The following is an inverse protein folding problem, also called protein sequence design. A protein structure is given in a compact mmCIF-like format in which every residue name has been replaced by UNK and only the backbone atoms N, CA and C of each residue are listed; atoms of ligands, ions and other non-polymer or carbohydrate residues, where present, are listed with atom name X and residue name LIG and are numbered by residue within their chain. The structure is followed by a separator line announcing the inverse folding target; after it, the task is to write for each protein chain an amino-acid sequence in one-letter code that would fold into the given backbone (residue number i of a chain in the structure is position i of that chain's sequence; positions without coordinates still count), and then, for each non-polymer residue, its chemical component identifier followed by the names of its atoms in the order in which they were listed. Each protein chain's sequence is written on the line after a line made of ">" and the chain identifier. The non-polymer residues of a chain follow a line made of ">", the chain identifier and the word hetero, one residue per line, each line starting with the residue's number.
data_IF_499223717525
#
_entry.id   IF_499223717525
#
_cell.length_a   1.000
_cell.length_b   1.000
_cell.length_c   1.000
_cell.angle_alpha   90.00
_cell.angle_beta   90.00
_cell.angle_gamma   90.00
#
_symmetry.space_group_name_H-M   'P 1'
#
loop_
_entity.id
_entity.type
_entity.pdbx_description
1 polymer ?
#
# COMPACT_ATOMS: atom_id res chain seq x y z
N UNK A 1 33.52 -55.67 26.10
CA UNK A 1 33.19 -57.14 24.88
C UNK A 1 32.79 -56.09 23.64
N UNK A 2 33.91 -56.65 22.99
CA UNK A 2 34.29 -55.70 21.48
C UNK A 2 33.35 -55.73 20.37
N UNK A 3 32.29 -54.78 19.83
CA UNK A 3 31.48 -54.90 18.84
C UNK A 3 32.14 -55.48 17.78
N UNK A 4 31.81 -55.98 16.77
CA UNK A 4 31.93 -56.26 15.58
C UNK A 4 31.53 -55.91 14.45
N UNK A 5 32.17 -55.52 13.34
CA UNK A 5 31.94 -54.51 12.27
C UNK A 5 32.02 -55.33 11.32
N UNK A 6 30.91 -55.78 10.26
CA UNK A 6 30.86 -56.38 9.09
C UNK A 6 30.21 -55.88 8.66
N UNK A 7 30.02 -54.58 7.30
CA UNK A 7 28.56 -54.46 6.66
C UNK A 7 29.73 -54.27 5.63
N UNK A 8 29.03 -55.02 4.16
CA UNK A 8 29.77 -54.41 2.99
C UNK A 8 29.57 -53.20 2.09
N UNK A 9 30.51 -52.16 1.86
CA UNK A 9 30.40 -51.18 1.28
C UNK A 9 30.11 -51.29 -0.19
N UNK A 10 28.87 -50.78 -0.40
CA UNK A 10 28.32 -50.83 -1.86
C UNK A 10 28.89 -49.14 -2.40
N UNK A 11 29.97 -49.83 -3.10
CA UNK A 11 30.94 -48.58 -4.12
C UNK A 11 29.72 -47.85 -5.15
N UNK A 12 29.55 -46.56 -4.64
CA UNK A 12 28.83 -46.13 -5.55
C UNK A 12 30.32 -45.43 -6.71
N UNK A 13 30.29 -45.72 -7.70
CA UNK A 13 30.70 -45.16 -8.80
C UNK A 13 30.06 -43.77 -9.07
N UNK A 14 31.02 -42.88 -8.89
CA UNK A 14 29.98 -41.30 -9.35
C UNK A 14 29.56 -41.11 -10.85
N UNK A 15 28.95 -40.85 -11.46
CA UNK A 15 28.09 -40.82 -12.88
C UNK A 15 29.13 -39.76 -13.44
N UNK A 16 29.54 -39.68 -14.58
CA UNK A 16 30.23 -39.04 -15.74
C UNK A 16 28.94 -38.18 -16.03
N UNK A 17 29.87 -37.28 -16.30
CA UNK A 17 28.73 -35.90 -17.28
C UNK A 17 27.95 -36.21 -18.33
N UNK A 18 28.06 -37.22 -19.21
CA UNK A 18 28.01 -37.31 -20.16
C UNK A 18 26.54 -38.46 -19.40
N UNK A 19 26.56 -39.27 -18.70
CA UNK A 19 25.62 -40.15 -18.18
C UNK A 19 24.62 -39.34 -17.60
N UNK A 20 24.95 -38.48 -16.75
CA UNK A 20 24.11 -37.23 -16.32
C UNK A 20 22.95 -36.54 -17.29
N UNK A 21 23.97 -36.24 -18.51
CA UNK A 21 23.47 -34.97 -19.87
C UNK A 21 22.51 -36.27 -20.47
N UNK A 22 22.46 -37.28 -20.38
CA UNK A 22 21.79 -38.69 -21.38
C UNK A 22 20.48 -38.65 -20.89
N UNK A 23 20.39 -38.93 -19.05
CA UNK A 23 19.30 -38.88 -18.13
C UNK A 23 18.51 -38.15 -18.16
N UNK A 24 19.14 -36.61 -18.25
CA UNK A 24 17.94 -36.12 -18.89
C UNK A 24 17.54 -35.31 -19.91
N UNK A 25 18.20 -35.98 -20.79
CA UNK A 25 17.28 -36.14 -22.63
C UNK A 25 16.47 -37.18 -22.31
N UNK A 26 16.30 -38.20 -21.85
CA UNK A 26 15.33 -38.99 -21.99
C UNK A 26 14.13 -38.70 -21.02
N UNK A 27 14.17 -37.95 -19.90
CA UNK A 27 12.90 -37.52 -19.36
C UNK A 27 12.00 -36.65 -19.77
N UNK A 28 12.53 -35.51 -20.41
CA UNK A 28 11.98 -34.66 -21.25
C UNK A 28 11.82 -34.81 -22.57
N UNK A 29 11.43 -35.94 -23.31
CA UNK A 29 10.66 -36.19 -24.48
C UNK A 29 9.58 -36.39 -24.49
N UNK A 30 8.92 -37.21 -23.60
CA UNK A 30 7.60 -38.06 -23.39
C UNK A 30 6.36 -36.86 -22.40
N UNK A 31 6.57 -35.66 -22.11
CA UNK A 31 5.43 -34.93 -21.14
C UNK A 31 4.87 -33.81 -22.00
N UNK A 32 5.71 -33.37 -23.37
CA UNK A 32 5.51 -32.16 -24.07
C UNK A 32 4.35 -32.07 -24.67
N UNK A 33 3.15 -32.72 -25.23
CA UNK A 33 2.21 -32.17 -25.65
C UNK A 33 0.69 -32.47 -25.72
N UNK A 34 0.77 -33.28 -24.49
CA UNK A 34 -0.84 -32.78 -23.76
C UNK A 34 -0.65 -32.41 -22.76
N UNK A 35 0.08 -32.00 -22.01
CA UNK A 35 0.25 -31.29 -21.23
C UNK A 35 -0.15 -29.28 -21.05
N UNK A 36 -0.32 -29.17 -22.29
CA UNK A 36 -0.44 -27.45 -23.00
C UNK A 36 -1.49 -27.73 -23.83
N UNK A 37 -2.31 -28.74 -24.11
CA UNK A 37 -3.77 -28.75 -24.72
C UNK A 37 -4.61 -28.63 -23.16
N UNK A 38 -4.41 -28.83 -22.33
CA UNK A 38 -5.05 -28.81 -21.03
C UNK A 38 -5.06 -28.19 -20.20
N UNK A 39 -3.98 -26.97 -20.27
CA UNK A 39 -3.87 -25.76 -19.54
C UNK A 39 -4.88 -25.02 -20.61
N UNK A 40 -5.22 -24.62 -21.14
CA UNK A 40 -6.80 -23.82 -22.05
C UNK A 40 -7.91 -23.73 -21.92
N UNK A 41 -8.63 -24.80 -21.07
CA UNK A 41 -9.33 -25.26 -21.07
C UNK A 41 -10.28 -24.88 -19.79
N UNK A 42 -9.25 -24.69 -18.53
CA UNK A 42 -9.78 -24.15 -17.14
C UNK A 42 -9.38 -22.41 -17.02
N UNK A 43 -9.35 -21.56 -18.01
CA UNK A 43 -9.99 -20.21 -17.58
C UNK A 43 -11.18 -20.05 -16.73
N UNK A 44 -10.81 -19.79 -15.70
CA UNK A 44 -11.94 -19.11 -14.90
C UNK A 44 -12.23 -18.10 -15.63
N UNK A 45 -13.79 -17.69 -16.06
CA UNK A 45 -14.06 -16.55 -16.51
C UNK A 45 -14.17 -15.85 -15.94
N UNK A 46 -13.35 -14.62 -15.95
CA UNK A 46 -13.11 -13.25 -15.10
C UNK A 46 -14.93 -13.40 -14.71
N UNK A 47 -15.10 -12.90 -13.42
CA UNK A 47 -16.33 -11.69 -13.36
C UNK A 47 -16.96 -10.97 -14.05
N UNK A 48 -17.91 -10.85 -14.43
CA UNK A 48 -18.23 -9.63 -15.34
C UNK A 48 -17.99 -8.16 -14.66
N UNK A 49 -17.11 -7.36 -15.51
CA UNK A 49 -17.33 -6.30 -15.04
C UNK A 49 -18.22 -5.34 -14.39
N UNK A 50 -18.11 -5.45 -13.49
CA UNK A 50 -19.59 -4.45 -12.41
C UNK A 50 -19.97 -3.34 -13.41
N UNK A 51 -21.40 -3.85 -13.86
CA UNK A 51 -22.38 -2.66 -14.34
C UNK A 51 -22.00 -1.21 -14.09
N UNK A 52 -21.67 -0.17 -15.13
CA UNK A 52 -21.12 1.25 -14.39
C UNK A 52 -22.26 1.86 -13.66
N UNK A 53 -22.07 1.80 -12.80
CA UNK A 53 -22.78 2.68 -11.37
C UNK A 53 -23.51 3.89 -12.19
N UNK A 54 -24.96 3.83 -12.36
CA UNK A 54 -25.72 5.39 -12.70
C UNK A 54 -25.30 6.51 -12.20
N UNK A 55 -24.89 7.37 -12.66
CA UNK A 55 -24.77 8.85 -11.72
C UNK A 55 -26.55 9.52 -11.31
N UNK A 56 -26.47 9.54 -10.54
CA UNK A 56 -27.86 10.05 -10.10
C UNK A 56 -27.71 11.36 -9.28
N UNK A 57 -26.47 12.30 -8.82
CA UNK A 57 -26.53 13.79 -8.57
C UNK A 57 -24.68 13.65 -8.77
N UNK A 58 -24.26 14.92 -9.18
CA UNK A 58 -23.17 15.37 -8.81
C UNK A 58 -22.91 15.84 -6.97
N UNK A 59 -21.53 15.33 -6.45
CA UNK A 59 -21.40 15.33 -5.35
C UNK A 59 -20.14 16.86 -5.27
N UNK A 60 -20.02 17.65 -4.37
CA UNK A 60 -19.33 18.92 -4.32
C UNK A 60 -17.94 18.16 -3.72
N UNK A 61 -16.79 18.23 -4.42
CA UNK A 61 -15.76 17.87 -3.97
C UNK A 61 -15.07 18.74 -3.27
N UNK A 62 -14.55 18.63 -2.38
CA UNK A 62 -13.19 19.77 -1.81
C UNK A 62 -11.70 19.20 -2.11
N UNK A 63 -10.75 19.47 -2.48
CA UNK A 63 -9.24 19.06 -2.73
C UNK A 63 -8.46 19.40 -1.91
N UNK A 64 -8.01 19.00 -1.11
CA UNK A 64 -6.97 19.04 0.23
C UNK A 64 -5.60 18.62 -0.36
N UNK A 65 -4.66 19.43 -0.96
CA UNK A 65 -3.43 19.07 -1.20
C UNK A 65 -3.58 18.68 -2.58
N UNK A 66 -2.60 20.21 -3.32
CA UNK A 66 -3.08 20.51 -5.03
C UNK A 66 -2.01 19.94 -5.53
N UNK A 67 -1.26 19.10 -4.75
CA UNK A 67 0.03 18.52 -5.82
C UNK A 67 -0.38 17.67 -6.98
N UNK A 68 0.64 17.17 -7.89
CA UNK A 68 0.24 16.34 -9.21
C UNK A 68 -0.26 15.18 -8.55
N UNK A 69 -0.65 14.76 -7.49
CA UNK A 69 -1.15 13.33 -7.28
C UNK A 69 -2.89 14.17 -7.02
N UNK A 70 -3.13 15.24 -6.29
CA UNK A 70 -4.27 15.90 -5.53
C UNK A 70 -4.96 16.20 -7.34
N UNK A 71 -4.19 17.13 -8.09
CA UNK A 71 -4.75 17.59 -9.51
C UNK A 71 -5.36 15.84 -10.35
N UNK A 72 -4.45 14.65 -10.08
CA UNK A 72 -4.98 13.79 -11.17
C UNK A 72 -6.09 12.96 -10.35
N UNK A 73 -6.27 12.65 -9.00
CA UNK A 73 -7.26 12.63 -8.44
C UNK A 73 -8.61 13.30 -8.36
N UNK A 74 -8.33 14.53 -8.81
CA UNK A 74 -9.76 15.00 -9.12
C UNK A 74 -10.23 15.19 -10.62
N UNK A 75 -8.86 14.80 -11.48
CA UNK A 75 -9.02 15.18 -12.53
C UNK A 75 -10.05 13.37 -13.20
N UNK A 76 -9.75 12.43 -12.01
CA UNK A 76 -10.65 11.19 -12.22
C UNK A 76 -11.83 11.05 -11.97
N UNK A 77 -11.79 11.77 -10.54
CA UNK A 77 -13.24 12.06 -10.43
C UNK A 77 -14.33 13.13 -11.06
N UNK A 78 -13.70 13.79 -11.69
CA UNK A 78 -14.83 14.93 -12.61
C UNK A 78 -14.78 13.74 -13.87
N UNK A 79 -13.83 12.63 -14.33
CA UNK A 79 -14.29 11.71 -15.39
C UNK A 79 -15.04 11.00 -14.93
N UNK A 80 -15.03 10.04 -14.16
CA UNK A 80 -16.02 9.40 -13.09
C UNK A 80 -17.35 10.08 -13.57
N UNK A 81 -17.84 11.40 -13.15
CA UNK A 81 -18.83 12.45 -13.43
C UNK A 81 -19.72 12.46 -12.30
N UNK A 82 -19.62 11.39 -11.43
CA UNK A 82 -20.52 11.58 -10.19
C UNK A 82 -20.10 12.99 -9.05
N UNK A 83 -19.20 13.62 -9.66
CA UNK A 83 -18.37 14.82 -8.60
C UNK A 83 -18.01 16.03 -9.26
N UNK A 84 -17.98 17.44 -8.76
CA UNK A 84 -17.53 18.69 -9.19
C UNK A 84 -16.49 19.09 -8.39
N UNK A 85 -15.30 19.54 -8.65
CA UNK A 85 -14.24 19.99 -8.04
C UNK A 85 -15.11 21.38 -7.46
N UNK A 86 -15.17 21.95 -5.59
CA UNK A 86 -16.10 23.14 -5.18
C UNK A 86 -14.96 24.16 -5.09
N UNK A 87 -14.00 23.46 -4.65
CA UNK A 87 -13.08 24.19 -3.71
C UNK A 87 -11.71 23.69 -3.41
N UNK A 88 -10.81 24.01 -3.63
CA UNK A 88 -9.29 23.72 -2.94
C UNK A 88 -8.69 24.24 -1.81
N UNK A 89 -7.89 23.87 -1.82
CA UNK A 89 -6.88 24.29 -0.41
C UNK A 89 -5.61 23.14 -0.59
N UNK A 90 -4.50 24.25 -0.48
CA UNK A 90 -3.12 23.97 -0.46
C UNK A 90 -2.27 24.52 0.16
N UNK A 91 -0.85 24.20 1.27
CA UNK A 91 -0.49 25.34 2.33
C UNK A 91 0.50 26.29 0.62
N UNK A 92 0.69 26.01 -0.37
CA UNK A 92 0.97 27.23 -0.90
C UNK A 92 -0.42 27.61 -2.09
N UNK A 93 0.06 29.52 -1.63
CA UNK A 93 -1.47 29.98 -2.17
C UNK A 93 -1.13 30.31 -3.61
N UNK A 94 0.19 29.98 -4.61
CA UNK A 94 0.24 29.99 -5.62
C UNK A 94 -0.12 28.77 -6.48
N UNK A 95 0.16 27.58 -5.28
CA UNK A 95 -0.76 26.37 -6.27
C UNK A 95 -2.26 26.59 -6.27
N UNK A 96 -3.10 26.57 -5.36
CA UNK A 96 -3.85 26.78 -4.42
C UNK A 96 -5.23 27.53 -6.05
N UNK A 97 -4.12 28.84 -5.92
CA UNK A 97 -4.83 29.84 -7.46
C UNK A 97 -4.54 28.90 -8.63
N UNK A 98 -3.17 28.53 -8.93
CA UNK A 98 -3.16 27.98 -10.10
C UNK A 98 -4.18 27.10 -10.26
N UNK A 99 -4.26 25.67 -9.20
CA UNK A 99 -5.45 24.48 -9.66
C UNK A 99 -6.59 24.93 -9.49
N UNK A 100 -6.59 25.78 -8.51
CA UNK A 100 -8.41 26.61 -9.09
C UNK A 100 -8.24 26.84 -10.42
N UNK A 101 -7.75 27.45 -10.86
CA UNK A 101 -8.25 27.83 -12.52
C UNK A 101 -8.18 26.77 -12.83
N UNK A 102 -7.08 25.69 -13.22
CA UNK A 102 -7.31 24.84 -13.97
C UNK A 102 -8.42 24.01 -13.77
N UNK A 103 -8.89 24.10 -12.87
CA UNK A 103 -10.56 22.83 -12.29
C UNK A 103 -11.44 24.01 -12.48
N UNK A 104 -11.27 24.98 -12.50
CA UNK A 104 -12.81 25.61 -12.74
C UNK A 104 -13.86 26.32 -11.32
N UNK A 105 -12.55 26.33 -10.35
CA UNK A 105 -13.17 26.45 -9.11
C UNK A 105 -13.35 28.39 -9.42
N UNK A 106 -14.21 28.73 -7.81
CA UNK A 106 -14.51 29.84 -7.94
C UNK A 106 -13.30 30.75 -6.68
N UNK A 107 -12.66 32.19 -7.19
CA UNK A 107 -11.71 32.31 -6.92
C UNK A 107 -11.68 32.10 -5.00
N UNK A 108 -13.22 32.78 -4.04
CA UNK A 108 -13.90 32.47 -3.17
C UNK A 108 -13.62 31.70 -2.51
N UNK A 109 -13.53 30.33 -3.31
CA UNK A 109 -13.15 29.15 -2.85
C UNK A 109 -11.77 28.05 -2.86
N UNK A 110 -10.77 29.36 -2.61
CA UNK A 110 -9.66 28.83 -3.24
C UNK A 110 -8.95 29.03 -2.06
N UNK A 111 -8.29 28.25 -0.84
CA UNK A 111 -7.85 28.51 0.28
C UNK A 111 -6.35 28.50 0.48
N UNK A 112 -5.49 28.54 1.43
CA UNK A 112 -3.41 28.08 1.64
C UNK A 112 -3.92 28.66 3.28
N UNK A 113 -2.52 27.86 3.31
CA UNK A 113 -1.64 28.01 4.63
C UNK A 113 -2.25 26.98 5.73
N UNK A 114 -1.73 26.69 6.54
CA UNK A 114 -2.04 25.29 7.30
C UNK A 114 -3.36 25.42 7.83
N UNK A 115 -4.41 25.76 8.29
CA UNK A 115 -5.83 26.15 8.09
C UNK A 115 -6.50 26.11 7.35
N UNK A 116 -5.95 26.34 5.49
CA UNK A 116 -6.91 26.47 4.31
C UNK A 116 -7.72 25.21 4.32
N UNK A 117 -7.58 24.06 5.11
CA UNK A 117 -8.83 22.88 4.92
C UNK A 117 -9.82 23.48 5.51
N UNK A 118 -9.69 23.73 6.68
CA UNK A 118 -11.15 24.27 7.63
C UNK A 118 -12.12 25.13 6.77
N UNK A 119 -11.31 26.06 6.39
CA UNK A 119 -12.44 27.20 5.73
C UNK A 119 -12.77 26.40 4.26
N UNK A 120 -11.94 25.45 3.76
CA UNK A 120 -12.72 24.38 2.74
C UNK A 120 -13.78 23.64 3.17
N UNK A 121 -13.58 22.96 4.06
CA UNK A 121 -15.01 22.22 4.94
C UNK A 121 -15.76 23.12 5.26
N UNK A 122 -15.83 24.55 5.18
CA UNK A 122 -16.63 25.33 5.61
C UNK A 122 -17.25 26.05 4.65
N UNK A 123 -17.05 25.64 3.40
CA UNK A 123 -17.35 26.00 2.21
C UNK A 123 -18.59 25.20 1.21
N UNK A 124 -19.13 24.85 2.24
CA UNK A 124 -20.62 23.43 1.16
C UNK A 124 -19.67 22.65 0.89
N UNK A 125 -19.02 21.77 0.56
CA UNK A 125 -18.54 20.41 0.31
C UNK A 125 -19.07 19.51 0.96
N UNK A 126 -19.41 18.59 -0.04
CA UNK A 126 -19.95 17.47 0.58
C UNK A 126 -18.67 15.93 0.85
N UNK A 127 -17.94 15.92 -0.36
CA UNK A 127 -16.87 14.74 -0.07
C UNK A 127 -15.57 15.67 -0.21
N UNK A 128 -14.53 15.10 0.59
CA UNK A 128 -13.13 15.48 0.46
C UNK A 128 -12.02 14.35 -0.25
N UNK A 129 -11.57 15.15 -1.23
CA UNK A 129 -10.17 14.16 -2.03
C UNK A 129 -8.58 14.89 -1.11
N UNK A 130 -8.24 13.68 0.51
CA UNK A 130 -6.99 14.46 0.89
C UNK A 130 -5.93 13.86 0.29
N UNK A 131 -4.79 14.33 -0.35
CA UNK A 131 -3.45 14.54 -0.97
C UNK A 131 -2.94 15.27 -0.59
N UNK A 132 -2.21 15.32 0.11
CA UNK A 132 -1.53 16.55 1.28
C UNK A 132 -0.44 15.90 1.48
N UNK A 133 0.33 16.45 2.58
CA UNK A 133 1.52 15.38 2.67
C UNK A 133 0.89 14.51 4.18
N UNK A 134 1.64 13.68 3.99
CA UNK A 134 0.96 12.66 5.20
C UNK A 134 0.94 12.78 6.67
N UNK A 135 1.73 13.27 6.88
CA UNK A 135 1.97 14.17 8.70
C UNK A 135 0.74 14.88 8.97
N UNK A 136 -0.06 15.76 7.96
CA UNK A 136 -1.39 16.36 8.11
C UNK A 136 -2.79 15.78 8.07
N UNK A 137 -2.65 14.49 7.23
CA UNK A 137 -3.50 13.53 6.79
C UNK A 137 -4.62 13.23 8.43
N UNK A 138 -4.22 12.95 9.35
CA UNK A 138 -4.61 12.82 10.37
C UNK A 138 -5.64 13.69 10.87
N UNK A 139 -5.50 14.91 11.16
CA UNK A 139 -5.78 16.12 11.66
C UNK A 139 -6.83 16.23 10.67
N UNK A 140 -6.63 16.50 9.27
CA UNK A 140 -7.44 16.86 8.05
C UNK A 140 -8.46 15.74 8.10
N UNK A 141 -8.36 14.74 8.12
CA UNK A 141 -9.50 13.70 7.86
C UNK A 141 -10.32 13.35 9.33
N UNK A 142 -10.00 14.01 10.40
CA UNK A 142 -10.68 14.11 11.69
C UNK A 142 -11.09 15.55 11.88
N UNK A 143 -10.84 16.33 10.93
CA UNK A 143 -11.74 17.69 11.18
C UNK A 143 -13.20 17.22 10.26
N UNK A 144 -12.91 16.84 8.58
CA UNK A 144 -13.87 16.54 7.73
C UNK A 144 -14.31 15.53 8.26
N UNK A 145 -14.67 14.45 8.72
CA UNK A 145 -15.62 13.52 9.27
C UNK A 145 -16.32 14.35 10.63
N UNK A 146 -15.57 15.17 11.65
CA UNK A 146 -16.12 16.32 12.30
C UNK A 146 -17.37 17.03 11.61
N UNK A 147 -17.06 17.74 10.76
CA UNK A 147 -18.09 18.55 9.84
C UNK A 147 -18.89 17.84 8.69
N UNK A 148 -19.24 16.30 9.03
CA UNK A 148 -20.00 15.20 8.36
C UNK A 148 -19.80 15.31 6.40
N UNK A 149 -18.85 15.71 6.37
CA UNK A 149 -18.00 15.41 5.15
C UNK A 149 -17.48 14.10 4.68
N UNK A 150 -17.66 13.49 3.44
CA UNK A 150 -17.23 12.34 3.67
C UNK A 150 -16.17 12.14 2.60
N UNK A 151 -15.03 10.95 3.23
CA UNK A 151 -13.37 11.65 3.05
C UNK A 151 -12.98 10.47 2.71
N UNK A 152 -12.43 10.53 0.91
CA UNK A 152 -11.31 9.87 -0.18
C UNK A 152 -9.85 10.40 1.07
N UNK A 153 -9.20 8.82 1.01
CA UNK A 153 -8.13 9.70 1.76
C UNK A 153 -6.79 8.77 1.04
N UNK A 154 -5.99 9.51 0.67
CA UNK A 154 -4.48 8.80 -0.04
C UNK A 154 -3.94 8.51 1.10
N UNK A 155 -2.75 7.18 0.52
CA UNK A 155 -2.31 6.39 1.54
C UNK A 155 -0.69 7.11 0.96
N UNK A 156 0.06 7.50 2.39
CA UNK A 156 -0.36 6.29 4.05
C UNK A 156 -0.84 7.44 4.44
N UNK A 157 -1.95 6.50 5.51
CA UNK A 157 -3.05 7.48 6.11
C UNK A 157 -2.08 8.26 7.38
N UNK A 158 -0.85 8.01 7.79
CA UNK A 158 -0.33 8.72 8.93
C UNK A 158 1.57 8.29 8.52
N UNK A 159 2.25 8.93 9.38
CA UNK A 159 3.27 8.75 9.23
C UNK A 159 4.15 8.27 10.94
N UNK A 160 3.20 8.31 11.85
CA UNK A 160 3.26 7.65 13.10
C UNK A 160 2.12 6.99 13.96
N UNK A 161 2.25 6.34 14.93
CA UNK A 161 1.23 5.48 15.90
C UNK A 161 0.25 6.21 15.99
N UNK A 162 0.80 7.47 16.90
CA UNK A 162 -0.79 8.35 17.29
C UNK A 162 -1.34 8.62 15.99
N UNK A 163 -1.01 9.40 15.07
CA UNK A 163 -1.61 9.45 13.45
C UNK A 163 -2.25 8.51 13.29
N UNK A 164 -2.07 7.39 13.06
CA UNK A 164 -2.80 6.35 12.46
C UNK A 164 -4.09 5.43 13.52
N UNK A 165 -3.82 5.91 15.24
CA UNK A 165 -4.65 5.61 15.89
C UNK A 165 -5.74 6.84 15.87
N UNK A 166 -5.64 7.87 15.49
CA UNK A 166 -6.45 8.86 15.07
C UNK A 166 -7.47 8.57 13.79
N UNK A 167 -6.96 8.21 12.84
CA UNK A 167 -7.31 7.28 11.90
C UNK A 167 -8.51 6.56 12.13
N UNK A 168 -7.86 5.73 12.88
CA UNK A 168 -9.16 4.75 13.17
C UNK A 168 -10.36 4.89 14.28
N UNK A 169 -9.96 5.45 14.71
CA UNK A 169 -10.92 6.83 16.04
C UNK A 169 -11.81 6.98 14.92
N UNK A 170 -11.17 7.95 14.18
CA UNK A 170 -12.42 9.32 12.75
C UNK A 170 -12.64 8.20 11.63
N UNK A 171 -12.14 6.88 11.71
CA UNK A 171 -13.28 5.80 10.90
C UNK A 171 -14.30 5.32 11.74
N UNK A 172 -14.38 5.01 13.16
CA UNK A 172 -15.37 4.55 13.75
C UNK A 172 -16.38 5.85 13.91
N UNK A 173 -15.76 7.60 13.90
CA UNK A 173 -17.04 8.49 13.57
C UNK A 173 -17.65 8.42 12.58
N UNK A 174 -16.80 8.35 11.79
CA UNK A 174 -17.45 8.18 10.28
C UNK A 174 -18.82 7.10 10.12
N UNK A 175 -18.45 5.99 10.77
CA UNK A 175 -19.37 4.90 10.81
C UNK A 175 -20.67 5.77 11.56
N UNK A 176 -20.39 6.01 12.72
CA UNK A 176 -21.32 6.53 13.49
C UNK A 176 -22.11 7.53 13.09
N UNK A 177 -21.23 8.91 12.35
CA UNK A 177 -22.16 9.90 11.30
C UNK A 177 -22.66 9.37 10.03
N UNK A 178 -22.75 8.41 9.82
CA UNK A 178 -23.32 8.24 8.68
C UNK A 178 -22.60 9.06 7.54
N UNK A 179 -20.80 8.84 7.51
CA UNK A 179 -20.15 9.52 7.10
C UNK A 179 -19.03 8.67 6.02
N UNK A 180 -19.07 8.57 4.59
CA UNK A 180 -18.55 7.28 3.87
C UNK A 180 -16.87 8.02 4.42
N UNK A 181 -16.59 7.03 4.68
CA UNK A 181 -14.53 6.95 4.42
C UNK A 181 -13.71 6.13 4.05
N UNK A 182 -12.88 6.38 2.77
CA UNK A 182 -12.44 5.09 2.30
C UNK A 182 -11.07 5.95 1.87
N UNK A 183 -10.27 4.29 2.09
CA UNK A 183 -8.88 5.09 1.62
C UNK A 183 -8.53 4.18 1.24
N UNK A 184 -7.35 5.07 -0.10
CA UNK A 184 -7.20 4.96 -1.67
C UNK A 184 -6.32 3.56 -1.77
N UNK A 185 -6.27 2.28 -1.23
CA UNK A 185 -5.20 1.25 -1.45
C UNK A 185 -5.87 0.75 -2.62
N UNK A 186 -5.42 0.84 -3.62
CA UNK A 186 -5.65 -0.19 -5.48
C UNK A 186 -5.60 -1.57 -5.55
N UNK A 187 -4.36 -2.10 -4.65
CA UNK A 187 -4.11 -3.45 -4.97
C UNK A 187 -5.19 -4.59 -4.72
N UNK A 188 -5.73 -4.11 -3.28
CA UNK A 188 -6.94 -5.09 -2.91
C UNK A 188 -8.70 -4.97 -3.50
N UNK A 189 -8.57 -4.07 -5.02
CA UNK A 189 -9.76 -3.50 -5.36
C UNK A 189 -9.80 -4.43 -7.16
N UNK A 190 -8.49 -5.28 -6.86
CA UNK A 190 -8.03 -5.99 -8.04
C UNK A 190 -8.74 -7.32 -8.26
N UNK A 191 -10.00 -7.59 -9.18
CA UNK A 191 -10.52 -8.64 -9.25
C UNK A 191 -9.29 -9.64 -8.79
N UNK A 192 -8.39 -10.19 -9.55
CA UNK A 192 -7.32 -11.17 -9.73
C UNK A 192 -7.11 -11.38 -7.87
N UNK A 193 -6.76 -10.15 -7.75
CA UNK A 193 -5.83 -10.29 -6.00
C UNK A 193 -6.97 -10.55 -5.04
N UNK A 194 -8.49 -10.07 -5.54
CA UNK A 194 -9.74 -10.51 -4.67
C UNK A 194 -9.55 -12.30 -4.66
N UNK A 195 -9.76 -12.78 -5.82
CA UNK A 195 -9.97 -14.11 -6.28
C UNK A 195 -8.75 -15.27 -5.51
N UNK A 196 -7.20 -14.19 -5.57
CA UNK A 196 -6.61 -15.02 -4.78
C UNK A 196 -6.78 -14.94 -3.16
N UNK A 197 -7.16 -13.89 -2.58
CA UNK A 197 -7.88 -13.55 -1.38
C UNK A 197 -8.68 -14.62 -0.71
N UNK A 198 -9.59 -14.59 -1.70
CA UNK A 198 -10.56 -15.56 -1.44
C UNK A 198 -9.97 -16.86 -1.18
N UNK A 199 -9.54 -17.62 -1.72
CA UNK A 199 -8.82 -18.68 -2.37
C UNK A 199 -8.39 -19.06 -0.85
N UNK A 200 -6.95 -17.80 -0.10
CA UNK A 200 -6.24 -18.02 0.07
C UNK A 200 -6.90 -18.28 2.09
N UNK A 201 -7.81 -17.57 1.88
CA UNK A 201 -8.10 -17.87 3.37
C UNK A 201 -9.61 -18.90 3.44
N UNK A 202 -10.03 -19.50 1.96
CA UNK A 202 -10.73 -20.62 2.14
C UNK A 202 -9.62 -22.25 2.03
N UNK A 203 -8.51 -21.61 2.64
CA UNK A 203 -7.48 -22.56 2.97
C UNK A 203 -6.67 -23.26 1.73
N UNK A 204 -6.78 -22.48 0.71
CA UNK A 204 -5.98 -23.39 -0.61
C UNK A 204 -4.54 -23.37 -0.60
N UNK A 205 -3.66 -22.52 0.27
CA UNK A 205 -2.57 -23.03 0.48
C UNK A 205 -2.28 -23.99 1.46
N UNK A 206 -3.01 -24.56 1.91
CA UNK A 206 -2.72 -25.70 3.77
C UNK A 206 -2.02 -24.04 4.77
N UNK A 207 -1.70 -25.22 5.63
CA UNK A 207 -1.16 -24.34 6.82
C UNK A 207 -0.26 -23.57 6.10
N UNK A 208 0.18 -22.28 6.25
CA UNK A 208 1.11 -21.00 6.17
C UNK A 208 2.49 -21.40 6.58
N UNK A 209 3.86 -21.54 5.82
CA UNK A 209 4.94 -21.68 5.98
C UNK A 209 5.58 -20.52 6.36
N UNK A 210 5.93 -19.74 5.49
CA UNK A 210 6.61 -18.94 5.23
C UNK A 210 5.84 -17.40 4.31
N UNK A 211 6.17 -16.16 4.57
CA UNK A 211 5.45 -14.99 3.59
C UNK A 211 7.08 -14.47 3.27
N UNK A 212 7.19 -13.93 2.20
CA UNK A 212 8.63 -13.36 1.25
C UNK A 212 7.77 -11.68 0.57
N UNK A 213 8.10 -11.04 0.97
CA UNK A 213 7.60 -9.79 0.16
C UNK A 213 8.99 -8.43 -0.55
N UNK A 214 9.10 -7.54 -1.56
CA UNK A 214 9.70 -7.14 -1.47
C UNK A 214 8.87 -5.52 -1.95
N UNK A 215 9.43 -4.50 -1.99
CA UNK A 215 9.01 -3.23 -2.47
C UNK A 215 10.38 -2.53 -2.67
N UNK A 216 10.90 -2.96 -3.93
CA UNK A 216 11.67 -2.32 -4.75
C UNK A 216 11.23 -1.04 -5.54
N UNK A 217 10.87 0.12 -5.07
CA UNK A 217 10.90 0.95 -5.37
C UNK A 217 11.96 2.16 -6.59
N UNK A 218 11.78 2.93 -7.31
CA UNK A 218 12.27 3.66 -8.22
C UNK A 218 13.00 4.99 -7.11
N UNK A 219 13.98 5.49 -7.26
CA UNK A 219 14.50 6.66 -6.49
C UNK A 219 14.63 7.83 -7.21
N UNK A 220 13.49 8.77 -7.33
CA UNK A 220 13.39 9.57 -8.01
C UNK A 220 13.27 11.24 -7.11
N UNK A 221 13.16 10.88 -6.19
CA UNK A 221 12.75 11.82 -4.87
C UNK A 221 13.86 13.00 -4.82
N UNK A 222 13.74 13.89 -4.68
CA UNK A 222 14.73 14.41 -4.38
C UNK A 222 15.04 14.66 -2.63
N UNK A 223 16.69 14.98 -2.14
CA UNK A 223 16.38 15.21 -1.05
C UNK A 223 16.08 16.63 -0.86
N UNK A 224 15.96 17.09 0.24
CA UNK A 224 15.71 18.60 0.78
C UNK A 224 17.03 19.30 1.08
N UNK A 225 17.43 20.75 0.44
CA UNK A 225 18.38 21.38 0.17
C UNK A 225 18.83 21.21 1.45
N UNK A 226 20.63 21.87 1.77
CA UNK A 226 20.84 21.87 2.95
C UNK A 226 20.28 22.83 4.07
N UNK A 227 20.14 23.96 3.29
CA UNK A 227 19.24 25.25 4.60
C UNK A 227 18.03 24.78 4.40
N UNK A 228 17.25 23.75 4.24
CA UNK A 228 16.03 23.43 4.04
C UNK A 228 15.05 24.09 5.63
N UNK A 229 14.25 25.67 5.05
CA UNK A 229 13.08 25.27 5.69
C UNK A 229 12.19 24.28 5.79
N UNK A 230 11.05 24.62 7.00
CA UNK A 230 9.98 23.94 6.75
C UNK A 230 9.30 23.91 5.25
N UNK A 231 9.28 25.52 4.88
CA UNK A 231 8.56 25.03 3.50
C UNK A 231 8.61 25.13 2.55
N UNK A 232 10.39 25.03 2.43
CA UNK A 232 11.02 24.11 1.34
C UNK A 232 10.52 22.65 1.44
N UNK A 233 10.44 22.04 2.75
CA UNK A 233 10.73 20.49 2.85
C UNK A 233 8.74 19.92 2.34
N UNK A 234 8.27 20.78 2.36
CA UNK A 234 6.39 20.63 1.80
C UNK A 234 6.18 20.42 0.40
N UNK A 235 7.14 21.19 -0.32
CA UNK A 235 7.30 21.73 -1.53
C UNK A 235 7.69 20.38 -2.57
N UNK A 236 6.47 19.96 -3.79
CA UNK A 236 6.62 19.06 -4.79
C UNK A 236 7.18 17.55 -3.82
N UNK A 237 7.77 16.76 -3.79
CA UNK A 237 8.03 15.67 -3.65
C UNK A 237 9.16 15.53 -2.65
N UNK A 238 9.93 16.83 -1.95
CA UNK A 238 10.89 16.64 -0.97
C UNK A 238 11.00 16.42 0.29
N UNK A 239 9.07 16.34 0.71
CA UNK A 239 8.87 15.89 2.20
C UNK A 239 9.02 14.10 1.67
N UNK A 240 9.14 13.54 1.17
CA UNK A 240 9.22 12.10 0.94
C UNK A 240 10.58 11.71 1.20
N UNK A 241 11.97 12.61 1.52
CA UNK A 241 13.30 12.32 2.20
C UNK A 241 13.23 12.37 3.59
N UNK A 242 11.87 12.59 4.04
CA UNK A 242 11.80 13.57 5.52
C UNK A 242 10.76 12.17 6.30
N UNK A 243 11.61 11.83 7.00
CA UNK A 243 10.77 10.30 7.96
C UNK A 243 9.43 10.90 8.62
N UNK A 244 9.52 12.31 9.41
CA UNK A 244 8.50 12.37 10.07
C UNK A 244 7.25 13.34 8.97
N UNK A 245 7.69 13.65 8.14
CA UNK A 245 6.59 13.77 6.85
C UNK A 245 6.33 12.86 6.40
N UNK A 246 6.99 12.09 5.33
CA UNK A 246 6.67 10.69 4.67
C UNK A 246 6.24 9.36 5.39
N UNK A 247 6.74 9.08 7.29
CA UNK A 247 7.05 8.22 7.33
C UNK A 247 7.51 6.82 6.62
N UNK A 248 8.89 7.65 6.11
CA UNK A 248 10.03 6.85 5.54
C UNK A 248 9.39 5.64 4.41
N UNK A 249 10.41 4.89 3.74
CA UNK A 249 10.31 4.16 2.72
C UNK A 249 9.23 2.67 3.05
N UNK A 250 9.09 2.64 4.04
CA UNK A 250 8.35 1.29 3.95
C UNK A 250 6.93 1.98 4.38
N UNK A 251 6.51 2.75 5.39
CA UNK A 251 5.06 3.53 5.58
C UNK A 251 4.57 4.34 3.79
N UNK A 252 5.50 4.62 3.79
CA UNK A 252 4.78 5.48 2.23
C UNK A 252 4.97 4.95 0.77
N UNK A 253 5.70 3.82 0.62
CA UNK A 253 6.03 2.87 -0.11
C UNK A 253 5.24 1.61 -0.21
N UNK A 254 6.31 0.72 0.63
CA UNK A 254 5.87 -0.97 0.56
C UNK A 254 4.03 -0.86 1.20
N UNK A 255 3.58 0.05 2.16
CA UNK A 255 2.34 -0.07 2.16
C UNK A 255 1.53 -0.66 1.32
N UNK A 256 1.53 -0.47 0.21
CA UNK A 256 0.77 -0.77 -1.15
C UNK A 256 0.92 -2.24 -1.04
N UNK A 257 2.22 -3.04 -0.83
CA UNK A 257 2.03 -4.54 -0.47
C UNK A 257 1.77 -5.03 0.51
N UNK A 258 2.45 -4.50 1.93
CA UNK A 258 1.72 -4.11 3.35
C UNK A 258 0.46 -4.58 3.20
N UNK A 259 -0.38 -3.56 2.50
CA UNK A 259 -2.06 -3.98 2.21
C UNK A 259 -2.40 -4.68 1.77
N UNK A 260 -2.19 -4.87 0.55
CA UNK A 260 -2.33 -6.47 -0.01
C UNK A 260 -2.33 -7.68 0.18
N UNK A 261 -0.84 -7.89 1.20
CA UNK A 261 -1.13 -8.78 2.27
C UNK A 261 -1.79 -9.42 2.95
N UNK A 262 -2.21 -8.23 3.90
CA UNK A 262 -3.62 -8.11 4.73
C UNK A 262 -4.80 -8.43 4.60
N UNK A 263 -4.91 -7.93 3.38
CA UNK A 263 -6.04 -8.02 2.47
C UNK A 263 -6.27 -9.44 1.89
N UNK A 264 -4.32 -10.43 1.09
CA UNK A 264 -4.99 -11.45 0.86
C UNK A 264 -5.19 -12.55 1.79
N UNK A 265 -4.54 -12.39 3.41
CA UNK A 265 -3.99 -13.58 4.43
C UNK A 265 -5.49 -13.06 5.27
N UNK A 266 -5.74 -12.03 5.51
CA UNK A 266 -6.46 -11.90 6.99
C UNK A 266 -5.85 -11.60 7.86
N UNK A 267 -4.51 -11.23 7.95
CA UNK A 267 -3.73 -11.54 9.11
C UNK A 267 -2.46 -10.36 9.23
N UNK A 268 -2.09 -10.42 10.54
CA UNK A 268 -0.95 -8.96 10.44
C UNK A 268 -0.11 -9.28 11.88
N UNK A 269 1.23 -8.92 11.46
CA UNK A 269 2.26 -9.12 12.37
C UNK A 269 2.31 -9.00 14.01
N UNK A 270 3.03 -9.60 15.17
CA UNK A 270 2.80 -9.46 16.40
C UNK A 270 3.59 -8.34 17.01
N UNK A 271 5.32 -9.09 15.99
CA UNK A 271 6.43 -8.17 16.53
C UNK A 271 7.31 -8.26 14.97
N UNK A 272 8.15 -7.67 15.20
CA UNK A 272 9.48 -7.74 14.06
C UNK A 272 10.76 -7.13 14.61
N UNK A 273 11.73 -7.68 13.63
CA UNK A 273 13.33 -7.15 13.88
C UNK A 273 13.82 -6.90 12.71
N UNK A 274 14.77 -5.75 12.49
CA UNK A 274 15.60 -5.95 11.26
C UNK A 274 16.46 -5.19 11.79
N UNK A 275 16.90 -4.31 10.19
CA UNK A 275 18.12 -2.98 9.77
C UNK A 275 17.73 -2.32 8.54
N UNK A 276 18.08 -1.30 8.83
CA UNK A 276 17.91 -0.05 7.89
C UNK A 276 19.26 0.43 7.38
N UNK A 277 19.13 1.17 6.41
CA UNK A 277 20.64 1.66 6.14
C UNK A 277 20.39 2.67 4.82
N UNK A 278 21.12 4.35 4.90
CA UNK A 278 20.84 4.79 4.28
C UNK A 278 21.93 5.04 3.22
N UNK A 279 21.87 4.83 2.26
CA UNK A 279 23.05 4.56 1.22
C UNK A 279 23.72 5.94 0.07
N UNK A 280 22.74 6.60 -0.18
CA UNK A 280 22.97 7.89 -0.75
C UNK A 280 24.15 8.63 -0.07
N UNK A 281 25.11 9.23 -0.78
CA UNK A 281 26.66 9.89 -0.13
C UNK A 281 25.50 11.25 -0.01
N UNK A 282 25.66 11.67 0.97
CA UNK A 282 25.76 13.25 1.80
C UNK A 282 24.16 13.71 1.57
N UNK A 283 23.39 12.21 2.37
CA UNK A 283 21.87 12.81 2.11
C UNK A 283 21.46 14.10 3.07
N UNK A 284 20.64 14.89 2.95
CA UNK A 284 20.33 15.87 3.38
C UNK A 284 18.53 15.63 4.46
N UNK A 285 18.22 14.64 3.82
CA UNK A 285 16.48 13.98 4.37
C UNK A 285 17.52 12.69 5.21
N UNK A 286 16.88 12.47 5.77
CA UNK A 286 16.89 11.53 7.21
C UNK A 286 16.08 9.97 6.44
N UNK A 287 15.29 9.76 5.59
CA UNK A 287 14.63 8.65 5.13
C UNK A 287 16.13 7.66 4.77
N UNK A 288 15.50 6.37 5.15
CA UNK A 288 16.47 5.28 4.64
C UNK A 288 15.88 4.65 3.29
N UNK A 289 17.34 3.67 2.70
CA UNK A 289 17.39 3.87 1.20
C UNK A 289 17.18 2.15 1.13
N UNK A 290 17.73 1.57 1.77
CA UNK A 290 17.09 -0.32 2.01
C UNK A 290 17.04 -0.57 3.61
N UNK A 291 15.77 -1.49 3.66
CA UNK A 291 15.75 -2.11 4.67
C UNK A 291 15.03 -3.52 4.59
N UNK A 292 15.93 -4.69 5.47
CA UNK A 292 15.09 -5.87 5.62
C UNK A 292 14.78 -6.19 7.17
N UNK A 293 13.39 -6.55 6.79
CA UNK A 293 12.45 -6.78 7.83
C UNK A 293 11.83 -8.09 8.28
N UNK A 294 11.98 -8.66 9.24
CA UNK A 294 11.67 -10.18 9.62
C UNK A 294 10.53 -9.66 10.89
N UNK A 295 9.26 -10.15 10.05
CA UNK A 295 7.73 -10.22 10.92
C UNK A 295 7.61 -11.03 11.33
N UNK A 296 7.30 -11.33 12.44
CA UNK A 296 6.54 -12.36 13.20
C UNK A 296 4.77 -12.88 13.27
N UNK A 297 4.15 -13.41 12.92
CA UNK A 297 2.76 -13.86 13.43
C UNK A 297 2.24 -14.23 14.43
N UNK A 298 1.24 -14.15 14.52
CA UNK A 298 0.71 -15.03 16.24
C UNK A 298 1.02 -16.40 16.37
N UNK A 299 0.82 -17.36 15.41
CA UNK A 299 1.03 -18.51 14.85
C UNK A 299 2.45 -18.82 14.63
N UNK A 300 3.65 -18.15 14.63
CA UNK A 300 4.85 -18.21 14.55
C UNK A 300 5.21 -18.16 13.13
N UNK A 301 4.13 -17.79 12.28
CA UNK A 301 4.65 -17.73 10.38
C UNK A 301 5.52 -16.56 10.37
N UNK A 302 6.75 -16.59 9.67
CA UNK A 302 7.92 -15.81 9.50
C UNK A 302 7.09 -15.22 8.04
N UNK A 303 7.35 -13.69 8.00
CA UNK A 303 7.29 -12.98 6.76
C UNK A 303 8.81 -12.18 7.13
N UNK A 304 9.38 -12.13 5.68
CA UNK A 304 10.27 -11.44 5.15
C UNK A 304 9.86 -10.25 4.55
N UNK A 305 10.61 -9.40 4.58
CA UNK A 305 10.09 -8.30 3.55
C UNK A 305 11.56 -7.31 3.57
N UNK A 306 11.47 -7.21 2.47
CA UNK A 306 12.56 -6.36 1.77
C UNK A 306 12.51 -4.96 0.61
N UNK A 307 13.39 -3.74 1.36
CA UNK A 307 12.64 -2.39 0.90
C UNK A 307 13.93 -1.96 -0.16
N UNK A 308 13.61 -1.04 -0.91
CA UNK A 308 14.68 -0.32 -1.45
C UNK A 308 14.07 0.60 -2.12
N UNK A 309 14.81 1.88 -1.91
CA UNK A 309 14.94 2.86 -2.94
C UNK A 309 16.31 3.64 -3.50
N UNK A 310 16.91 3.05 -4.39
CA UNK A 310 17.79 3.35 -4.76
C UNK A 310 17.95 3.54 -6.27
N UNK A 311 19.07 4.10 -7.10
CA UNK A 311 18.67 5.06 -8.28
C UNK A 311 19.32 3.57 -9.26
N UNK A 312 19.69 2.77 -9.11
CA UNK A 312 20.00 1.52 -9.72
C UNK A 312 18.75 0.17 -10.36
N UNK A 313 17.48 0.43 -9.91
CA UNK A 313 17.02 0.04 -9.72
C UNK A 313 16.19 -0.35 -11.05
N UNK A 314 16.83 -0.34 -11.86
CA UNK A 314 15.73 -0.52 -13.15
C UNK A 314 14.86 -1.28 -14.24
N UNK A 315 15.64 -2.74 -13.47
CA UNK A 315 14.96 -4.08 -14.15
C UNK A 315 14.14 -4.51 -12.80
N UNK A 316 14.02 -3.89 -11.96
CA UNK A 316 13.16 -5.14 -10.40
C UNK A 316 12.36 -3.72 -9.80
N UNK A 317 11.85 -3.04 -10.46
CA UNK A 317 10.44 -1.81 -9.86
C UNK A 317 9.59 -2.78 -9.67
N UNK A 318 9.28 -3.10 -8.12
CA UNK A 318 8.10 -4.43 -7.97
C UNK A 318 7.64 -4.08 -6.20
N UNK A 319 6.71 -4.33 -6.70
CA UNK A 319 6.21 -4.70 -5.16
C UNK A 319 5.04 -5.84 -5.27
N UNK A 320 5.81 -6.74 -4.66
CA UNK A 320 5.55 -8.29 -4.96
C UNK A 320 5.48 -9.25 -3.60
N UNK A 321 5.04 -10.33 -3.40
CA UNK A 321 4.83 -11.18 -2.32
C UNK A 321 4.69 -12.23 -3.20
N UNK A 322 5.61 -13.50 -2.12
CA UNK A 322 4.88 -15.08 -2.20
C UNK A 322 4.92 -15.75 -0.76
N UNK A 323 3.39 -16.05 -0.79
CA UNK A 323 2.72 -17.03 -0.19
C UNK A 323 2.65 -18.37 0.32
N UNK A 324 4.11 -18.95 0.84
CA UNK A 324 4.09 -20.45 1.26
C UNK A 324 3.38 -21.27 2.02
N UNK A 325 2.66 -22.19 1.54
CA UNK A 325 1.94 -22.67 2.55
C UNK A 325 2.30 -24.53 2.31
N UNK A 326 1.69 -24.96 2.84
CA UNK A 326 2.28 -26.74 3.06
C UNK A 326 1.53 -27.47 1.47
N UNK A 327 0.31 -26.88 0.98
CA UNK A 327 -0.10 -27.31 -0.19
C UNK A 327 0.62 -26.52 -1.59
N UNK A 328 0.30 -25.35 -1.17
CA UNK A 328 0.32 -24.49 -2.22
C UNK A 328 1.14 -23.12 -2.03
N UNK A 329 1.58 -22.47 -3.22
CA UNK A 329 2.22 -20.94 -3.13
C UNK A 329 1.44 -20.45 -3.95
N UNK A 330 1.02 -18.40 -3.13
CA UNK A 330 0.18 -17.91 -3.91
C UNK A 330 1.34 -16.69 -4.06
N UNK A 331 1.51 -15.94 -5.49
CA UNK A 331 2.22 -15.08 -5.31
C UNK A 331 0.98 -13.75 -6.03
N UNK A 332 1.60 -12.71 -5.37
CA UNK A 332 0.57 -11.67 -5.84
C UNK A 332 1.89 -10.27 -6.03
N UNK A 333 1.59 -9.42 -6.60
CA UNK A 333 2.17 -8.24 -7.08
C UNK A 333 1.36 -7.04 -7.71
N UNK A 334 2.32 -5.77 -8.01
CA UNK A 334 1.31 -4.86 -8.07
C UNK A 334 0.83 -4.57 -9.48
N UNK A 335 1.88 -5.21 -10.12
CA UNK A 335 1.21 -5.10 -11.96
C UNK A 335 2.11 -6.52 -12.62
N UNK A 336 1.23 -7.28 -13.15
CA UNK A 336 1.35 -8.32 -14.30
C UNK A 336 1.12 -9.71 -13.73
N UNK A 337 1.45 -10.99 -13.83
CA UNK A 337 1.13 -12.19 -13.09
C UNK A 337 1.00 -12.64 -11.81
N UNK A 338 -0.26 -12.90 -11.84
CA UNK A 338 -0.36 -13.25 -10.16
C UNK A 338 -1.42 -14.82 -10.20
N UNK A 339 -1.01 -15.44 -9.23
CA UNK A 339 -0.90 -16.99 -9.31
C UNK A 339 -1.23 -17.96 -7.70
N UNK A 340 -1.87 -18.92 -8.07
CA UNK A 340 -1.91 -19.78 -7.18
C UNK A 340 -1.55 -21.35 -7.41
N UNK A 341 -0.25 -21.97 -7.19
CA UNK A 341 0.25 -23.05 -8.19
C UNK A 341 0.48 -24.07 -6.78
N UNK A 342 0.34 -25.43 -7.13
CA UNK A 342 0.42 -26.50 -6.29
C UNK A 342 -0.95 -26.77 -5.61
N UNK A 343 -1.39 -27.96 -4.66
CA UNK A 343 -2.50 -28.46 -4.80
C UNK A 343 -3.89 -28.70 -5.93
N UNK A 344 -5.22 -28.43 -5.27
CA UNK A 344 -6.28 -28.91 -5.86
C UNK A 344 -6.47 -27.62 -6.41
N UNK A 345 -6.15 -26.24 -5.95
CA UNK A 345 -6.76 -25.37 -6.37
C UNK A 345 -6.38 -23.89 -7.16
N UNK A 346 -5.66 -24.65 -8.51
CA UNK A 346 -5.15 -23.49 -9.33
C UNK A 346 -5.53 -22.37 -9.90
N UNK A 347 -4.45 -21.13 -10.10
CA UNK A 347 -5.59 -19.93 -10.33
C UNK A 347 -4.28 -19.20 -10.89
N UNK A 348 -4.88 -18.85 -11.99
CA UNK A 348 -3.82 -17.83 -12.46
C UNK A 348 -4.51 -16.30 -13.27
N UNK A 349 -3.83 -15.23 -12.99
CA UNK A 349 -4.96 -14.01 -13.13
C UNK A 349 -3.40 -12.85 -13.55
N UNK A 350 -3.84 -12.00 -14.08
CA UNK A 350 -3.02 -10.55 -14.43
C UNK A 350 -3.25 -9.49 -13.73
N UNK A 351 -2.45 -8.49 -13.14
CA UNK A 351 -3.13 -7.54 -12.57
C UNK A 351 -2.14 -6.44 -13.66
N UNK A 352 -3.35 -5.59 -14.31
CA UNK A 352 -3.13 -4.56 -14.97
C UNK A 352 -3.04 -3.26 -14.78
N UNK A 353 -2.29 -2.24 -14.81
CA UNK A 353 -2.17 -0.98 -14.33
C UNK A 353 -3.37 -0.91 -13.01
N UNK A 354 -2.75 -1.59 -11.88
CA UNK A 354 -3.56 -1.38 -11.10
C UNK A 354 -3.77 0.00 -10.36
N UNK A 355 -2.39 0.70 -10.66
CA UNK A 355 -2.32 2.03 -9.89
C UNK A 355 -3.40 3.30 -10.91
N UNK A 356 -3.85 2.92 -12.12
CA UNK A 356 -4.97 3.85 -12.30
C UNK A 356 -6.10 3.34 -12.22
N UNK A 357 -6.40 2.06 -12.26
CA UNK A 357 -7.65 1.36 -12.56
C UNK A 357 -8.53 1.19 -11.24
N UNK A 358 -7.29 0.67 -9.96
CA UNK A 358 -7.37 0.41 -8.68
C UNK A 358 -8.03 2.09 -8.16
N UNK A 359 -7.72 3.25 -8.20
CA UNK A 359 -8.19 4.77 -8.31
C UNK A 359 -9.82 4.87 -8.76
N UNK A 360 -9.80 4.42 -10.07
CA UNK A 360 -11.29 4.38 -10.63
C UNK A 360 -12.09 3.59 -9.67
N UNK A 361 -11.63 2.44 -9.78
CA UNK A 361 -12.66 1.65 -8.63
C UNK A 361 -12.68 2.17 -7.18
N UNK A 362 -11.97 2.79 -6.53
CA UNK A 362 -12.15 3.48 -5.34
C UNK A 362 -12.79 4.46 -5.43
N UNK A 363 -12.82 5.61 -6.66
CA UNK A 363 -13.43 6.26 -6.88
C UNK A 363 -15.19 6.34 -6.95
N UNK A 364 -15.66 5.03 -7.47
CA UNK A 364 -16.47 4.27 -7.92
C UNK A 364 -17.47 3.94 -6.69
N UNK A 365 -16.17 3.49 -6.10
CA UNK A 365 -16.83 2.64 -4.71
C UNK A 365 -17.10 3.86 -3.79
N UNK A 366 -16.81 4.98 -3.46
CA UNK A 366 -16.67 6.18 -2.74
C UNK A 366 -17.94 6.66 -3.32
N UNK A 367 -18.04 7.26 -4.39
CA UNK A 367 -19.09 7.70 -5.25
C UNK A 367 -20.51 6.60 -4.48
N UNK A 368 -20.70 5.42 -5.21
CA UNK A 368 -21.77 4.32 -5.11
C UNK A 368 -22.32 4.32 -3.00
N UNK A 369 -20.96 4.30 -2.37
CA UNK A 369 -21.22 4.25 -0.76
C UNK A 369 -22.08 5.36 -0.17
N UNK A 370 -21.43 6.75 -0.77
CA UNK A 370 -22.19 7.57 -0.24
C UNK A 370 -23.53 7.69 -0.80
N UNK A 371 -24.08 7.36 -2.44
CA UNK A 371 -25.37 7.37 -2.72
C UNK A 371 -26.35 6.33 -2.69
N UNK A 372 -25.54 5.42 -2.22
CA UNK A 372 -26.10 3.52 -1.63
C UNK A 372 -26.62 4.26 0.00
N UNK A 373 -25.98 5.17 0.56
CA UNK A 373 -26.23 4.98 2.28
C UNK A 373 -25.40 3.96 2.66
N UNK A 374 -24.29 3.35 2.25
CA UNK A 374 -23.32 2.30 2.65
C UNK A 374 -22.06 3.00 3.69
N UNK A 375 -21.99 3.09 4.85
CA UNK A 375 -20.67 3.53 6.07
C UNK A 375 -20.32 2.90 6.76
N UNK A 376 -19.95 1.37 6.48
CA UNK A 376 -19.28 0.35 7.26
C UNK A 376 -17.54 1.00 7.09
N UNK A 377 -17.14 1.68 6.16
CA UNK A 377 -15.77 2.26 6.31
C UNK A 377 -14.96 1.31 6.26
N UNK A 378 -15.01 0.09 5.76
CA UNK A 378 -14.32 -1.66 6.15
C UNK A 378 -12.92 -0.88 5.43
N UNK A 379 -12.31 -0.22 4.59
CA UNK A 379 -11.07 0.13 4.04
C UNK A 379 -10.13 0.44 5.35
N UNK A 380 -11.04 1.59 6.32
CA UNK A 380 -10.29 2.23 7.48
C UNK A 380 -9.50 0.66 8.42
N UNK A 381 -9.88 0.29 8.51
CA UNK A 381 -9.22 -0.93 9.67
C UNK A 381 -7.96 -1.15 9.13
N UNK A 382 -8.45 -1.83 7.63
CA UNK A 382 -7.55 -2.59 7.32
C UNK A 382 -5.81 -1.24 6.53
N UNK A 383 -6.54 -0.05 6.77
CA UNK A 383 -5.55 0.81 6.82
C UNK A 383 -4.33 0.81 8.08
N UNK A 384 -5.01 0.76 9.26
CA UNK A 384 -4.45 1.16 10.52
C UNK A 384 -3.57 0.02 10.83
N UNK A 385 -4.39 -1.19 10.29
CA UNK A 385 -3.27 -2.29 11.19
C UNK A 385 -2.35 -2.79 9.57
N UNK A 386 -2.25 -2.24 8.12
CA UNK A 386 -1.37 -2.08 7.77
C UNK A 386 -0.19 -1.13 8.02
N UNK A 387 -0.54 0.28 8.26
CA UNK A 387 0.46 1.39 8.49
C UNK A 387 0.95 1.01 10.23
N UNK A 388 0.26 0.55 10.98
CA UNK A 388 0.71 0.10 12.31
C UNK A 388 2.30 -1.23 11.74
N UNK A 389 1.14 -2.38 10.87
CA UNK A 389 2.86 -2.98 10.32
C UNK A 389 4.25 -2.18 9.90
N UNK A 390 3.86 -1.59 9.33
CA UNK A 390 4.39 -0.39 8.21
C UNK A 390 5.62 -0.28 9.45
N UNK A 391 4.99 0.81 10.20
CA UNK A 391 5.95 1.52 11.51
C UNK A 391 6.28 0.59 12.00
N UNK A 392 5.95 -0.90 12.72
CA UNK A 392 6.62 -1.94 13.22
C UNK A 392 8.18 -2.35 13.00
N UNK A 393 7.46 -2.47 11.63
CA UNK A 393 9.04 -3.16 10.46
C UNK A 393 10.02 -1.88 10.85
N UNK A 394 9.66 -0.36 10.59
CA UNK A 394 10.51 0.78 10.39
C UNK A 394 11.24 1.07 11.69
N UNK A 395 10.23 1.00 12.43
CA UNK A 395 10.89 1.49 14.34
C UNK A 395 11.88 -0.33 14.32
N UNK A 396 11.81 -1.53 14.25
CA UNK A 396 12.51 -2.25 14.47
C UNK A 396 13.80 -2.18 13.84
N UNK A 397 13.58 -1.99 12.58
CA UNK A 397 14.82 -1.63 11.74
C UNK A 397 15.83 -0.77 11.85
N UNK A 398 15.08 0.40 12.16
CA UNK A 398 15.89 1.67 12.64
C UNK A 398 16.65 1.40 13.95
N UNK A 399 15.73 0.98 15.06
CA UNK A 399 16.47 0.34 16.35
C UNK A 399 17.30 -0.51 16.68
N UNK A 400 17.24 -1.63 16.08
CA UNK A 400 18.12 -2.62 15.53
C UNK A 400 17.97 -3.71 16.66
N UNK A 401 16.15 -3.76 16.47
CA UNK A 401 16.11 -4.66 17.98
C UNK A 401 14.75 -5.21 17.64
N UNK A 402 14.57 -6.59 18.52
CA UNK A 402 13.00 -7.15 18.32
C UNK A 402 11.87 -6.15 18.98
N UNK A 403 11.10 -6.04 18.37
CA UNK A 403 10.44 -5.00 18.62
C UNK A 403 8.92 -5.94 18.71
N UNK A 404 7.94 -5.26 19.76
CA UNK A 404 6.59 -6.10 19.55
C UNK A 404 5.08 -5.61 19.15
N UNK A 405 4.34 -5.61 18.52
CA UNK A 405 3.01 -4.78 18.23
C UNK A 405 2.58 -3.91 19.96
N UNK A 406 2.59 -4.91 20.88
CA UNK A 406 2.06 -3.91 22.25
C UNK A 406 3.17 -3.13 22.90
N UNK A 407 4.36 -3.36 22.48
CA UNK A 407 5.31 -2.24 22.93
C UNK A 407 5.41 -1.03 22.03
N UNK A 408 5.40 -1.41 20.80
CA UNK A 408 5.37 -0.03 19.42
C UNK A 408 3.92 0.54 19.85
N UNK A 409 2.30 -0.05 20.12
CA UNK A 409 1.41 0.70 20.54
C UNK A 409 1.57 1.37 21.99
N UNK A 410 2.30 0.66 23.03
CA UNK A 410 2.05 1.15 24.35
C UNK A 410 3.30 2.77 24.61
N UNK A 411 4.12 2.60 23.44
CA UNK A 411 5.28 3.82 23.36
C UNK A 411 4.67 5.00 22.85
N UNK A 412 3.67 4.64 21.84
CA UNK A 412 2.20 5.25 20.80
C UNK A 412 3.59 6.68 21.02
N UNK A 413 4.35 6.47 19.89
CA UNK A 413 5.60 7.57 19.37
C UNK A 413 4.85 8.30 18.71
N UNK A 414 5.05 9.88 18.87
CA UNK A 414 4.91 10.55 17.97
C UNK A 414 6.21 11.54 17.14
N UNK A 415 5.71 11.06 15.62
CA UNK A 415 6.71 12.08 14.97
C UNK A 415 6.25 13.64 14.80
N UNK A 416 7.64 14.53 15.21
CA UNK A 416 7.28 15.82 15.52
C UNK A 416 7.56 16.59 14.34
N UNK A 417 6.90 17.58 13.56
CA UNK A 417 7.62 18.46 12.75
C UNK A 417 7.49 20.02 12.80
N UNK A 418 8.73 21.01 12.91
CA UNK A 418 8.86 21.76 13.78
C UNK A 418 8.12 23.19 12.40
N UNK A 419 6.74 23.53 12.90
CA UNK A 419 5.64 24.24 11.88
C UNK A 419 6.22 25.67 11.79
N UNK A 420 7.06 26.05 13.31
CA UNK A 420 7.25 27.84 13.09
C UNK A 420 7.98 28.13 11.73
N UNK A 421 6.81 29.18 11.59
CA UNK A 421 7.40 30.23 10.57
C UNK A 421 6.28 29.75 8.93
N UNK A 422 5.81 28.86 9.64
CA UNK A 422 4.67 28.38 8.64
C UNK A 422 3.60 29.63 8.40
N UNK A 423 2.83 29.78 7.88
CA UNK A 423 1.32 30.82 7.53
C UNK A 423 -0.05 29.89 8.27
N UNK A 424 -0.40 30.49 8.81
CA UNK A 424 -1.66 29.89 9.52
C UNK A 424 -2.62 29.16 8.57
#
# INVERSE_FOLDING_TARGET
>A
MPYDATSPSASTRPLSRRQFVAGAAAATGALTTASLLAAESDRPQAAPPAEPRKITRKLKLGLIGCGGRGQWIAGLCTEHGGFTTHAVADYFEDVALSVGDKLGVDKARRFSGLSGYKRLLESGVEAVAIEDVPYFYPEQAKAAVDAGVHVYLAKPVAVDVPGTVLIGEAGKLATQKNVCFLVDYQLPTDPAIIEIGNRVRAGALGPMAHISSIGFGWQGWPDPPLDKTIASRLQGQIWLSDTALSGDTIVSYDIHIIDGLLAVTGRHPVAACGRARTCRPNPNGDRTDVAAVIYEQEDGVIWTHVTQAITNNFDVTTLSASIFGMKATAHVRYDGKVYIRGGDKHYVGNVTNVFQEGVKRNIANFYGSITEGRFDNSTVQRAVDGHLTAILGREAAARRCYLTMEELLRENKRLTVDLTGLQA
#
